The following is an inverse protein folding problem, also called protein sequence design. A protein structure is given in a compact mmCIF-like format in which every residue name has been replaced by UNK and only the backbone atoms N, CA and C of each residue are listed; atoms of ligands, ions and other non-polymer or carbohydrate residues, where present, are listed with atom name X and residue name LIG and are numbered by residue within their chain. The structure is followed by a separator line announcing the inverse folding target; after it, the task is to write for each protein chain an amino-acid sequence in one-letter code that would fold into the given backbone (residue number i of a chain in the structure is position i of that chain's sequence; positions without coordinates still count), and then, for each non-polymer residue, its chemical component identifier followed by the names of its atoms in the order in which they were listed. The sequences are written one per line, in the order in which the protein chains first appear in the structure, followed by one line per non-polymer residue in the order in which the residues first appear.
data_IF_965160232539
#
_entry.id   IF_965160232539
#
_cell.length_a   1.000
_cell.length_b   1.000
_cell.length_c   1.000
_cell.angle_alpha   90.00
_cell.angle_beta   90.00
_cell.angle_gamma   90.00
#
_symmetry.space_group_name_H-M   'P 1'
#
loop_
_entity.id
_entity.type
_entity.pdbx_description
1 polymer ?
#
# COMPACT_ATOMS: atom_id res chain seq x y z
N UNK A 1 3.61 15.93 13.02
CA UNK A 1 3.37 16.53 11.60
C UNK A 1 3.68 15.55 10.36
N UNK A 2 3.41 15.24 9.12
CA UNK A 2 4.52 14.70 8.63
C UNK A 2 5.58 15.26 7.75
N UNK A 3 5.72 16.31 8.18
CA UNK A 3 6.74 17.06 7.91
C UNK A 3 7.82 16.88 9.47
N UNK A 4 7.55 16.70 10.36
CA UNK A 4 8.60 16.06 11.59
C UNK A 4 8.66 14.76 11.34
N UNK A 5 7.97 13.78 10.91
CA UNK A 5 7.79 12.72 10.21
C UNK A 5 9.18 12.10 9.10
N UNK A 6 8.85 12.96 7.97
CA UNK A 6 9.93 12.80 7.22
C UNK A 6 11.51 13.38 7.96
N UNK A 7 11.51 14.28 8.34
CA UNK A 7 12.68 15.00 9.16
C UNK A 7 12.99 14.02 10.47
N UNK A 8 12.49 13.05 10.96
CA UNK A 8 13.15 11.91 11.88
C UNK A 8 14.36 11.35 11.44
N UNK A 9 15.06 11.18 12.17
CA UNK A 9 15.90 9.94 12.36
C UNK A 9 15.24 8.24 11.94
N UNK A 10 15.80 7.46 11.51
CA UNK A 10 15.93 6.29 11.24
C UNK A 10 15.92 5.90 12.39
N UNK A 11 15.18 4.31 13.00
CA UNK A 11 15.50 4.36 14.27
C UNK A 11 14.86 5.01 15.43
N UNK A 12 14.16 5.57 15.09
CA UNK A 12 13.62 7.17 16.21
C UNK A 12 11.99 6.62 16.20
N UNK A 13 11.72 6.79 17.76
CA UNK A 13 10.09 6.35 17.77
C UNK A 13 9.85 7.80 17.47
N UNK A 14 8.54 7.79 16.91
CA UNK A 14 7.50 8.78 16.53
C UNK A 14 6.20 8.30 16.82
N UNK A 15 5.54 9.36 17.06
CA UNK A 15 4.02 8.79 17.39
C UNK A 15 3.35 10.34 16.01
N UNK A 16 2.39 9.86 15.16
CA UNK A 16 1.35 10.49 14.40
C UNK A 16 0.02 10.14 14.75
N UNK A 17 -1.21 10.90 14.05
CA UNK A 17 -2.15 10.52 13.69
C UNK A 17 -2.33 10.64 12.44
N UNK A 18 -2.82 9.51 12.11
CA UNK A 18 -3.34 9.47 10.38
C UNK A 18 -4.70 8.74 10.54
N UNK A 19 -5.35 8.48 9.17
CA UNK A 19 -6.11 7.59 9.22
C UNK A 19 -6.28 6.61 8.20
N UNK A 20 -7.21 5.35 8.52
CA UNK A 20 -6.59 4.14 7.76
C UNK A 20 -7.43 4.49 6.11
N UNK A 21 -6.51 3.87 5.11
CA UNK A 21 -6.85 4.06 4.32
C UNK A 21 -7.04 2.02 3.16
N UNK A 22 -6.53 1.66 3.53
CA UNK A 22 -6.46 -0.01 3.49
C UNK A 22 -5.33 -0.24 4.34
N UNK A 23 -5.67 -2.13 4.76
CA UNK A 23 -4.96 -2.81 5.18
C UNK A 23 -5.05 -3.85 4.52
N UNK A 24 -3.66 -5.10 4.93
CA UNK A 24 -3.67 -6.46 4.88
C UNK A 24 -4.37 -7.34 5.28
N UNK A 25 -4.28 -8.38 4.90
CA UNK A 25 -5.27 -9.69 6.22
C UNK A 25 -4.31 -9.62 7.10
N UNK A 26 -5.09 -10.08 8.67
CA UNK A 26 -4.70 -10.04 9.79
C UNK A 26 -3.88 -11.21 9.85
N UNK A 27 -2.76 -11.07 10.76
CA UNK A 27 -1.80 -12.33 10.84
C UNK A 27 -1.17 -12.25 12.14
N UNK A 28 -1.33 -13.16 13.39
CA UNK A 28 -0.82 -13.83 14.37
C UNK A 28 -0.65 -11.80 15.43
N UNK A 29 -1.84 -11.35 15.82
CA UNK A 29 -2.18 -10.46 16.03
C UNK A 29 -1.14 -9.33 15.65
N UNK A 30 -1.08 -9.39 14.41
CA UNK A 30 -0.56 -7.80 13.86
C UNK A 30 -1.39 -7.71 12.33
N UNK A 31 -1.25 -5.81 12.07
CA UNK A 31 -1.99 -5.85 11.05
C UNK A 31 -0.93 -4.74 10.10
N UNK A 32 -1.11 -4.56 9.37
CA UNK A 32 -0.10 -3.84 8.36
C UNK A 32 -1.23 -3.22 7.46
N UNK A 33 -0.93 -1.73 7.49
CA UNK A 33 -2.19 -0.82 7.57
C UNK A 33 -1.38 0.29 6.93
N UNK A 34 -2.10 0.78 5.71
CA UNK A 34 -2.28 1.93 5.13
C UNK A 34 -2.40 3.36 5.23
N UNK A 35 -1.88 3.93 6.16
CA UNK A 35 -2.83 5.51 6.61
C UNK A 35 -2.26 6.77 5.97
N UNK A 36 -3.65 7.84 5.68
CA UNK A 36 -2.60 9.14 4.92
C UNK A 36 -4.03 10.02 5.59
N UNK A 37 -3.09 11.09 5.94
CA UNK A 37 -4.15 12.13 6.09
C UNK A 37 -4.04 13.48 4.96
N UNK A 38 -4.28 14.79 5.51
CA UNK A 38 -3.95 15.66 4.12
C UNK A 38 -2.71 16.27 3.56
N UNK A 39 -1.98 15.92 4.43
CA UNK A 39 -0.43 16.07 4.84
C UNK A 39 0.65 14.95 4.09
N UNK A 40 0.41 13.78 4.13
CA UNK A 40 1.05 12.57 3.55
C UNK A 40 0.58 11.34 4.30
N UNK A 41 1.22 10.32 3.63
CA UNK A 41 1.34 8.39 4.08
C UNK A 41 1.71 8.45 5.19
N UNK A 42 1.36 7.14 5.70
CA UNK A 42 2.34 6.25 6.75
C UNK A 42 2.12 5.06 6.77
N UNK A 43 3.07 4.02 6.81
CA UNK A 43 2.40 2.57 6.24
C UNK A 43 3.48 1.87 7.65
N UNK A 44 2.56 1.49 8.22
CA UNK A 44 2.18 1.03 9.51
C UNK A 44 2.80 -0.96 9.13
N UNK A 45 4.08 -1.14 9.22
CA UNK A 45 4.20 -2.35 9.05
C UNK A 45 4.14 -3.44 10.36
N UNK A 46 3.28 -4.73 9.81
CA UNK A 46 3.37 -5.30 11.25
C UNK A 46 2.64 -4.75 12.86
N UNK A 47 2.07 -3.86 12.89
CA UNK A 47 1.46 -3.43 14.10
C UNK A 47 0.71 -4.10 14.65
N UNK A 48 0.83 -3.79 16.11
CA UNK A 48 0.65 -4.99 16.64
C UNK A 48 -1.07 -4.64 17.01
N UNK A 49 -1.92 -5.71 16.94
CA UNK A 49 -3.55 -5.64 16.53
C UNK A 49 -4.40 -6.68 16.91
N UNK A 50 -5.00 -6.60 17.94
CA UNK A 50 -6.46 -8.04 18.19
C UNK A 50 -7.25 -8.01 16.63
N UNK A 51 -7.59 -9.20 16.76
CA UNK A 51 -8.72 -9.47 15.67
C UNK A 51 -9.81 -8.67 15.98
N UNK A 52 -10.21 -8.25 17.58
CA UNK A 52 -11.63 -7.47 17.48
C UNK A 52 -11.23 -6.06 16.56
N UNK A 53 -10.14 -5.56 16.98
CA UNK A 53 -9.80 -4.36 16.53
C UNK A 53 -9.22 -3.86 15.37
N UNK A 54 -9.00 -5.19 14.48
CA UNK A 54 -8.78 -5.27 13.14
C UNK A 54 -10.01 -5.04 12.59
N UNK A 55 -10.95 -5.51 13.02
CA UNK A 55 -12.61 -5.71 12.52
C UNK A 55 -12.65 -3.57 12.02
N UNK A 56 -12.06 -3.15 13.35
CA UNK A 56 -12.55 -2.12 13.48
C UNK A 56 -11.87 -0.48 12.63
N UNK A 57 -10.62 -1.40 11.98
CA UNK A 57 -9.69 -0.53 11.29
C UNK A 57 -10.35 -0.26 9.91
N UNK A 58 -11.32 0.46 9.49
CA UNK A 58 -11.77 0.00 8.12
C UNK A 58 -11.47 1.68 7.60
N UNK A 59 -11.61 2.02 6.47
CA UNK A 59 -10.90 3.17 5.37
C UNK A 59 -11.84 4.74 6.03
N UNK A 60 -11.12 5.64 6.55
CA UNK A 60 -11.82 6.50 6.98
C UNK A 60 -11.42 6.43 8.66
N UNK A 61 -10.96 5.79 9.00
CA UNK A 61 -11.04 5.72 10.89
C UNK A 61 -10.15 6.84 11.29
N UNK A 62 -10.23 7.13 12.07
CA UNK A 62 -8.49 7.47 12.87
C UNK A 62 -7.59 6.69 13.65
N UNK A 63 -6.49 7.00 13.56
CA UNK A 63 -5.80 6.16 14.95
C UNK A 63 -4.67 7.45 15.02
N UNK A 64 -3.98 6.70 16.27
CA UNK A 64 -2.58 7.02 16.97
C UNK A 64 -1.94 6.20 16.94
N UNK A 65 -0.79 6.76 16.65
CA UNK A 65 0.35 5.42 16.45
C UNK A 65 1.78 5.84 16.99
N UNK A 66 2.35 4.56 17.24
CA UNK A 66 3.19 4.89 18.11
C UNK A 66 4.27 4.12 17.85
N UNK A 67 5.11 4.06 16.65
CA UNK A 67 6.33 3.15 16.69
C UNK A 67 7.59 3.43 16.27
N UNK A 68 8.80 2.96 15.82
CA UNK A 68 9.39 3.34 15.22
C UNK A 68 10.30 3.73 13.82
N UNK A 69 10.04 4.51 13.20
CA UNK A 69 10.77 5.06 11.85
C UNK A 69 11.78 4.48 11.26
N UNK A 70 11.21 3.67 10.26
CA UNK A 70 11.84 2.29 9.11
C UNK A 70 12.57 2.54 7.81
N UNK A 71 13.12 1.86 7.76
CA UNK A 71 13.41 1.68 5.86
C UNK A 71 13.29 0.50 5.20
N UNK A 72 12.88 0.12 4.48
CA UNK A 72 13.19 -1.47 3.86
C UNK A 72 13.23 -1.02 2.18
N UNK A 73 14.44 -1.79 1.14
CA UNK A 73 14.30 -1.39 -0.09
C UNK A 73 13.73 0.16 -0.49
N UNK A 74 13.65 0.88 0.29
CA UNK A 74 13.25 2.53 0.06
C UNK A 74 12.09 2.67 0.32
N UNK A 75 10.57 2.07 0.59
CA UNK A 75 9.91 1.72 1.65
C UNK A 75 9.84 2.34 2.63
N UNK A 76 9.34 3.59 3.30
CA UNK A 76 9.96 4.12 4.48
C UNK A 76 8.32 3.58 5.33
N UNK A 77 8.50 2.78 6.43
CA UNK A 77 7.80 2.33 7.47
C UNK A 77 7.48 2.50 8.95
N UNK A 78 6.42 2.56 9.50
CA UNK A 78 6.40 2.67 11.13
C UNK A 78 6.45 0.92 11.78
N UNK A 79 7.63 0.19 12.17
CA UNK A 79 7.69 -0.68 12.91
C UNK A 79 8.00 -0.92 14.46
N UNK A 80 7.29 -1.92 15.02
CA UNK A 80 7.22 -2.16 16.25
C UNK A 80 5.85 -0.95 16.96
N UNK A 81 5.14 -0.65 15.97
CA UNK A 81 4.35 0.15 16.28
C UNK A 81 3.05 -0.29 17.22
N UNK A 82 2.25 0.31 18.18
CA UNK A 82 0.88 0.23 18.95
C UNK A 82 -0.06 1.38 18.56
N UNK A 83 -0.92 0.83 18.27
CA UNK A 83 -2.07 2.22 18.19
C UNK A 83 -3.24 2.65 19.02
N UNK A 84 -3.89 3.62 19.20
CA UNK A 84 -5.40 3.89 19.61
C UNK A 84 -5.73 4.00 18.73
N UNK A 85 -7.68 4.09 18.50
CA UNK A 85 -8.45 4.84 18.13
C UNK A 85 -8.80 6.29 18.58
N UNK A 86 -8.73 7.61 17.89
CA UNK A 86 -9.15 8.60 17.93
C UNK A 86 -10.87 9.17 18.20
N UNK A 87 -11.29 8.82 18.92
CA UNK A 87 -12.70 8.80 19.14
C UNK A 87 -13.30 10.29 18.48
N UNK A 88 -14.45 10.32 18.21
CA UNK A 88 -15.10 11.46 18.03
C UNK A 88 -14.54 12.47 16.72
N UNK A 89 -13.45 11.84 16.12
CA UNK A 89 -12.87 12.40 15.17
C UNK A 89 -13.76 12.11 13.97
N UNK A 90 -13.74 13.37 12.62
CA UNK A 90 -14.61 13.06 11.50
C UNK A 90 -13.86 11.75 10.91
N UNK A 91 -14.51 11.20 10.02
CA UNK A 91 -13.40 10.32 8.99
C UNK A 91 -13.08 10.99 7.55
N UNK A 92 -11.84 10.64 7.13
CA UNK A 92 -11.47 10.95 6.28
C UNK A 92 -10.68 9.77 5.17
N UNK A 93 -10.82 10.06 3.70
CA UNK A 93 -10.70 9.42 2.96
C UNK A 93 -9.57 10.89 1.92
N UNK A 94 -8.88 9.91 1.85
CA UNK A 94 -7.79 10.86 0.83
C UNK A 94 -8.58 10.56 -0.44
N UNK A 95 -8.34 11.48 -1.63
CA UNK A 95 -8.57 11.27 -2.76
C UNK A 95 -6.99 11.08 -3.19
N UNK A 96 -7.54 10.09 -4.69
CA UNK A 96 -6.45 9.55 -5.59
C UNK A 96 -5.72 10.86 -6.28
N UNK A 97 -4.21 10.86 -5.90
CA UNK A 97 -3.65 11.69 -6.81
C UNK A 97 -3.67 10.98 -7.99
N UNK A 98 -3.36 11.54 -9.71
CA UNK A 98 -3.04 11.07 -10.23
C UNK A 98 -1.43 11.23 -10.62
N UNK A 99 -0.87 10.48 -10.70
CA UNK A 99 0.69 9.97 -10.86
C UNK A 99 0.86 8.93 -11.94
N UNK A 100 0.39 9.41 -12.98
CA UNK A 100 0.65 8.43 -14.35
C UNK A 100 1.87 9.15 -14.89
N UNK A 101 1.95 10.44 -15.04
CA UNK A 101 3.16 11.16 -15.91
C UNK A 101 4.12 11.03 -14.83
N UNK A 102 4.10 10.53 -14.15
CA UNK A 102 5.67 10.12 -12.93
C UNK A 102 6.02 8.79 -13.02
N UNK A 103 5.41 8.09 -14.12
CA UNK A 103 5.84 6.39 -14.50
C UNK A 103 7.20 6.45 -14.97
N UNK A 104 8.09 5.39 -14.82
CA UNK A 104 9.27 5.67 -14.80
C UNK A 104 10.29 6.60 -14.73
N UNK A 105 9.74 7.61 -13.89
CA UNK A 105 10.51 8.86 -13.40
C UNK A 105 11.35 8.06 -11.58
N UNK A 106 12.12 9.16 -11.44
CA UNK A 106 12.78 8.90 -9.69
C UNK A 106 11.58 9.12 -8.61
N UNK A 107 10.94 9.98 -9.12
CA UNK A 107 10.21 11.06 -8.51
C UNK A 107 8.70 9.99 -8.10
N UNK A 108 8.34 9.25 -8.70
CA UNK A 108 7.02 7.82 -8.54
C UNK A 108 7.45 7.54 -6.94
N UNK A 109 8.12 7.29 -6.55
CA UNK A 109 8.61 7.16 -4.90
C UNK A 109 8.59 8.26 -3.74
N UNK A 110 8.13 9.10 -4.46
CA UNK A 110 7.70 10.38 -3.28
C UNK A 110 6.20 10.25 -2.76
N UNK A 111 5.71 9.49 -3.60
CA UNK A 111 4.26 9.04 -3.91
C UNK A 111 3.76 7.99 -2.88
N UNK A 112 4.67 6.99 -2.46
CA UNK A 112 4.77 5.76 -1.86
C UNK A 112 3.64 6.31 -0.84
N UNK A 113 3.18 4.70 -0.52
CA UNK A 113 1.87 4.45 0.35
C UNK A 113 0.98 5.18 0.72
N UNK A 114 0.62 6.47 -0.82
CA UNK A 114 -0.54 6.91 -0.80
C UNK A 114 -1.64 6.83 -2.05
N UNK A 115 -2.74 6.94 -1.52
CA UNK A 115 -3.73 6.43 -2.79
C UNK A 115 -3.49 7.58 -3.82
N UNK A 116 -3.72 6.98 -5.04
CA UNK A 116 -2.85 7.12 -5.79
C UNK A 116 -3.47 6.65 -7.45
N UNK A 117 -4.02 7.53 -8.42
CA UNK A 117 -4.64 6.49 -9.91
C UNK A 117 -3.40 6.90 -11.03
N UNK A 118 -3.81 5.78 -11.66
CA UNK A 118 -3.45 5.78 -13.24
C UNK A 118 -4.24 5.83 -13.72
N UNK A 119 -3.96 7.14 -14.90
CA UNK A 119 -5.47 7.03 -15.51
C UNK A 119 -4.62 6.83 -17.58
N UNK A 120 -5.62 6.66 -18.22
CA UNK A 120 -5.61 5.93 -19.64
C UNK A 120 -4.35 5.03 -19.79
N UNK A 121 -4.20 3.87 -19.29
CA UNK A 121 -3.07 2.52 -19.56
C UNK A 121 -3.80 1.94 -20.41
N UNK A 122 -3.19 0.84 -21.29
CA UNK A 122 -3.59 0.34 -22.10
C UNK A 122 -2.86 -1.17 -21.43
N UNK A 123 -3.62 -2.58 -20.71
CA UNK A 123 -3.10 -3.39 -20.17
C UNK A 123 -2.64 -4.13 -21.31
N UNK A 124 -1.24 -5.03 -21.43
CA UNK A 124 -0.64 -5.11 -22.53
C UNK A 124 -0.81 -6.61 -22.40
N UNK A 125 -0.33 -8.16 -23.18
CA UNK A 125 -0.12 -9.32 -22.96
C UNK A 125 0.97 -9.85 -21.71
N UNK A 126 1.07 -10.08 -20.40
CA UNK A 126 1.77 -10.46 -19.43
C UNK A 126 2.65 -11.61 -19.97
N UNK A 127 2.17 -12.37 -20.89
CA UNK A 127 2.58 -14.01 -21.13
C UNK A 127 1.84 -14.57 -21.96
N UNK A 128 1.62 -15.99 -21.88
CA UNK A 128 1.08 -16.77 -22.74
C UNK A 128 0.61 -18.01 -21.91
N UNK A 129 -0.39 -18.44 -22.41
CA UNK A 129 -0.78 -19.86 -21.02
C UNK A 129 -0.46 -21.25 -21.69
N UNK A 130 -0.80 -21.93 -21.28
CA UNK A 130 -0.45 -23.43 -21.96
C UNK A 130 -0.69 -23.96 -23.22
N UNK A 131 -1.60 -23.33 -24.02
CA UNK A 131 -2.01 -23.28 -25.33
C UNK A 131 -1.25 -22.23 -26.36
N UNK A 132 -0.95 -21.34 -25.65
CA UNK A 132 -0.03 -20.04 -26.76
C UNK A 132 -1.09 -19.15 -26.58
N UNK A 133 -1.78 -19.14 -26.20
CA UNK A 133 -2.49 -17.71 -26.09
C UNK A 133 -2.23 -16.45 -25.46
N UNK A 134 -1.96 -15.31 -25.21
CA UNK A 134 -2.24 -14.18 -25.03
C UNK A 134 -2.50 -13.81 -23.63
N UNK A 135 -2.01 -14.15 -22.55
CA UNK A 135 -2.77 -13.81 -21.02
C UNK A 135 -2.30 -12.51 -20.52
N UNK A 136 -3.39 -11.53 -19.97
CA UNK A 136 -3.16 -10.06 -19.55
C UNK A 136 -2.59 -10.34 -17.99
N UNK A 137 -2.64 -11.18 -17.02
CA UNK A 137 -1.07 -11.24 -16.17
C UNK A 137 -1.23 -12.88 -15.73
N UNK A 138 -0.15 -13.08 -14.98
CA UNK A 138 0.57 -13.87 -14.13
C UNK A 138 0.66 -14.42 -13.20
N UNK A 139 0.34 -14.95 -12.13
CA UNK A 139 0.77 -15.40 -11.13
C UNK A 139 2.15 -15.60 -10.64
N UNK A 140 2.69 -14.94 -9.76
CA UNK A 140 4.29 -14.87 -9.38
C UNK A 140 4.90 -14.25 -11.08
N UNK A 141 5.89 -13.32 -11.13
CA UNK A 141 6.59 -12.95 -11.85
C UNK A 141 7.11 -13.78 -13.12
N UNK A 142 6.84 -15.16 -12.79
CA UNK A 142 7.56 -15.95 -13.66
C UNK A 142 6.71 -16.90 -14.41
N UNK A 143 5.20 -16.74 -13.76
CA UNK A 143 3.93 -17.53 -14.02
C UNK A 143 4.24 -18.96 -13.57
N UNK A 144 4.75 -19.20 -12.41
CA UNK A 144 4.39 -19.94 -11.54
C UNK A 144 3.80 -20.37 -10.92
N UNK A 145 3.12 -19.31 -9.94
CA UNK A 145 2.11 -19.18 -9.54
C UNK A 145 0.08 -20.05 -9.82
N UNK A 146 -0.21 -19.38 -8.75
CA UNK A 146 -1.83 -20.24 -8.76
C UNK A 146 -2.74 -19.05 -8.29
N UNK A 147 -3.86 -18.79 -8.44
CA UNK A 147 -4.75 -18.12 -7.74
C UNK A 147 -4.49 -18.19 -6.43
N UNK A 148 -4.26 -16.61 -5.80
CA UNK A 148 -4.13 -16.78 -4.45
C UNK A 148 -2.70 -16.25 -4.18
N UNK A 149 -1.87 -16.21 -5.54
CA UNK A 149 -0.34 -15.62 -5.21
C UNK A 149 -0.45 -14.44 -5.57
N UNK A 150 0.67 -13.68 -5.93
CA UNK A 150 1.18 -12.33 -6.28
C UNK A 150 0.41 -12.01 -7.80
N UNK A 151 -0.02 -10.80 -8.28
CA UNK A 151 -0.75 -10.45 -9.54
C UNK A 151 0.57 -9.83 -10.46
N UNK A 152 1.05 -10.29 -11.65
CA UNK A 152 1.69 -9.57 -12.04
C UNK A 152 1.03 -9.08 -13.47
N UNK A 153 0.65 -7.57 -13.70
CA UNK A 153 0.28 -7.41 -15.31
C UNK A 153 1.02 -6.20 -16.08
N UNK A 154 1.54 -5.69 -17.23
CA UNK A 154 2.05 -5.66 -18.02
C UNK A 154 0.73 -4.04 -18.26
N UNK A 155 1.47 -2.94 -18.69
CA UNK A 155 0.79 -1.68 -18.80
C UNK A 155 1.39 -0.86 -19.95
N UNK A 156 0.89 -0.33 -20.65
CA UNK A 156 1.76 0.53 -21.51
C UNK A 156 0.73 1.94 -21.21
N UNK A 157 1.58 3.05 -21.43
CA UNK A 157 1.53 4.30 -21.17
C UNK A 157 2.59 5.27 -22.31
N UNK A 158 2.08 5.79 -23.68
CA UNK A 158 2.73 6.62 -23.77
C UNK A 158 4.52 5.89 -24.61
N UNK A 159 4.44 4.77 -24.92
CA UNK A 159 4.58 3.70 -26.03
C UNK A 159 5.64 3.13 -24.67
N UNK A 160 5.71 3.35 -23.14
CA UNK A 160 6.65 3.00 -22.41
C UNK A 160 5.56 1.58 -22.13
N UNK A 161 6.20 0.04 -21.32
CA UNK A 161 5.49 -0.68 -21.07
C UNK A 161 6.29 -0.66 -19.38
N UNK A 162 5.22 -1.21 -18.31
CA UNK A 162 5.57 -0.42 -17.27
C UNK A 162 5.05 -2.11 -16.62
N UNK A 163 5.27 -3.25 -15.30
CA UNK A 163 5.10 -4.08 -15.09
C UNK A 163 4.26 -3.58 -13.61
N UNK A 164 3.40 -4.26 -12.97
CA UNK A 164 2.70 -3.72 -11.97
C UNK A 164 2.44 -4.64 -11.07
N UNK A 165 2.53 -4.80 -10.15
CA UNK A 165 2.22 -6.03 -9.25
C UNK A 165 1.29 -5.63 -8.05
N UNK A 166 0.01 -6.76 -7.77
CA UNK A 166 -0.87 -6.73 -6.53
C UNK A 166 -0.60 -7.89 -5.68
N UNK A 167 0.10 -7.26 -4.66
CA UNK A 167 0.40 -8.38 -3.53
C UNK A 167 -0.46 -9.15 -2.90
N UNK A 168 -0.55 -10.63 -2.90
CA UNK A 168 -1.92 -11.44 -2.44
C UNK A 168 -2.67 -11.24 -1.30
N UNK A 169 -1.34 -10.53 -0.41
CA UNK A 169 -2.30 -9.97 0.82
C UNK A 169 -3.15 -8.59 1.02
N UNK A 170 -3.67 -8.25 -0.16
CA UNK A 170 -4.16 -6.90 -0.47
C UNK A 170 -5.42 -7.68 -1.83
N UNK A 171 -5.64 -8.49 -2.11
CA UNK A 171 -6.14 -9.11 -2.92
C UNK A 171 -7.81 -9.56 -2.07
N UNK A 172 -8.69 -9.07 -1.68
CA UNK A 172 -9.66 -10.16 -1.19
C UNK A 172 -10.26 -11.15 -1.67
N UNK A 173 -10.02 -12.55 -0.82
CA UNK A 173 -10.31 -13.70 -1.83
C UNK A 173 -11.64 -13.69 -2.12
N UNK A 174 -12.72 -13.18 -1.79
CA UNK A 174 -14.02 -13.38 -1.42
C UNK A 174 -14.45 -12.04 -2.38
N UNK A 175 -13.43 -11.12 -3.65
CA UNK A 175 -14.53 -10.31 -4.14
C UNK A 175 -14.50 -10.40 -5.56
#
# INVERSE_FOLDING_TARGET
SYADYVAADLDSEVTIESYVQAKQSWWEDKATVYTQDKDGAYFLYDMACSEEDYEKLVPGVKIRVTGYKSEWSGEVELMDATFEFVEGADEYIAPAVDVTDLLGTDELIDHQNQHVTFTDLTVEAAGQDADGNDVPYLYNWDGSGSEGDDLYFNVSSNGETYTFLVESYLCDKDS
#
